data_IF_871434299027
#
_entry.id   IF_871434299027
#
_cell.length_a   1.000
_cell.length_b   1.000
_cell.length_c   1.000
_cell.angle_alpha   90.00
_cell.angle_beta   90.00
_cell.angle_gamma   90.00
#
_symmetry.space_group_name_H-M   'P 1'
#
loop_
_entity.id
_entity.type
_entity.pdbx_description
1 polymer ?
#
# COMPACT_ATOMS: atom_id res chain seq x y z
N UNK A 1 -15.76 9.97 -0.09
CA UNK A 1 -16.21 9.22 -0.57
C UNK A 1 -16.12 7.81 -0.20
N UNK A 2 -16.40 6.47 0.26
CA UNK A 2 -16.91 5.70 1.04
C UNK A 2 -16.93 4.64 0.26
N UNK A 3 -16.39 4.28 -1.08
CA UNK A 3 -16.63 3.17 -1.90
C UNK A 3 -16.31 1.88 -1.24
N UNK A 4 -17.40 1.55 -0.53
CA UNK A 4 -17.26 0.28 0.20
C UNK A 4 -16.23 -0.31 1.48
N UNK A 5 -16.03 -1.36 1.68
CA UNK A 5 -15.40 -1.79 2.99
C UNK A 5 -14.15 -2.18 2.34
N UNK A 6 -13.13 -1.56 1.82
CA UNK A 6 -11.93 -1.85 2.09
C UNK A 6 -11.19 -2.66 2.73
N UNK A 7 -10.17 -3.97 2.90
CA UNK A 7 -9.94 -4.33 3.76
C UNK A 7 -8.24 -4.88 2.98
N UNK A 8 -7.29 -4.66 4.45
CA UNK A 8 -5.43 -5.66 3.66
C UNK A 8 -5.76 -6.93 3.15
N UNK A 9 -5.66 -7.02 2.36
CA UNK A 9 -4.88 -8.64 1.92
C UNK A 9 -3.56 -9.14 1.70
N UNK A 10 -3.35 -10.11 1.79
CA UNK A 10 -2.02 -10.59 1.27
C UNK A 10 -2.05 -10.47 -0.54
N UNK A 11 -0.80 -10.28 -0.98
CA UNK A 11 -0.77 -10.25 -2.17
C UNK A 11 -0.45 -11.94 -2.45
N UNK A 12 -1.15 -12.51 -3.58
CA UNK A 12 -1.67 -13.59 -4.03
C UNK A 12 -0.12 -14.15 -4.45
N UNK A 13 0.25 -14.98 -4.07
CA UNK A 13 1.94 -16.07 -4.57
C UNK A 13 1.61 -16.16 -6.08
N UNK A 14 2.51 -16.20 -6.55
CA UNK A 14 2.56 -16.68 -7.92
C UNK A 14 3.94 -17.98 -8.08
N UNK A 15 3.60 -18.97 -9.16
CA UNK A 15 4.87 -20.05 -9.09
C UNK A 15 6.32 -19.27 -8.80
N UNK A 16 6.42 -18.34 -9.49
CA UNK A 16 7.75 -17.67 -9.40
C UNK A 16 8.08 -16.70 -7.96
N UNK A 17 7.49 -16.70 -7.20
CA UNK A 17 7.57 -15.61 -6.22
C UNK A 17 6.14 -16.28 -4.86
N UNK A 18 6.96 -17.25 -3.92
CA UNK A 18 6.42 -17.23 -2.75
C UNK A 18 5.72 -16.10 -1.75
N UNK A 19 6.64 -15.26 -2.17
CA UNK A 19 6.28 -14.22 -0.91
C UNK A 19 6.25 -12.33 -1.99
N UNK A 20 5.50 -11.95 -2.91
CA UNK A 20 5.44 -10.97 -3.62
C UNK A 20 4.68 -9.80 -2.62
N UNK A 21 5.70 -8.55 -3.37
CA UNK A 21 6.06 -7.46 -2.35
C UNK A 21 5.42 -6.32 -3.86
N UNK A 22 4.43 -5.62 -3.12
CA UNK A 22 3.97 -4.46 -4.77
C UNK A 22 4.99 -2.92 -2.94
N UNK A 23 5.27 -1.94 -3.89
CA UNK A 23 5.16 -0.69 -3.84
C UNK A 23 4.20 0.02 -2.71
N UNK A 24 4.59 0.34 -1.68
CA UNK A 24 3.12 1.02 -0.49
C UNK A 24 3.64 2.38 -1.33
N UNK A 25 1.83 2.43 -1.90
CA UNK A 25 1.79 4.21 -2.48
C UNK A 25 1.98 5.41 -2.15
N UNK A 26 1.41 5.00 -0.62
CA UNK A 26 1.65 6.02 0.30
C UNK A 26 2.84 6.45 0.78
N UNK A 27 3.51 5.66 1.13
CA UNK A 27 4.89 5.71 1.36
C UNK A 27 5.89 6.48 0.26
N UNK A 28 5.24 6.06 -0.96
CA UNK A 28 6.00 6.80 -2.38
C UNK A 28 6.00 7.72 -3.00
N UNK A 29 4.62 8.32 -2.21
CA UNK A 29 4.64 9.76 -2.42
C UNK A 29 5.21 11.10 -1.29
N UNK A 30 5.81 9.68 -0.24
CA UNK A 30 6.70 10.61 0.80
C UNK A 30 8.05 11.17 0.56
N UNK A 31 8.91 12.11 0.92
CA UNK A 31 10.34 12.50 0.44
C UNK A 31 11.14 12.26 1.66
N UNK A 32 11.93 11.75 2.09
CA UNK A 32 12.53 11.56 3.43
C UNK A 32 13.89 12.64 3.83
N UNK A 33 13.92 12.94 4.45
CA UNK A 33 15.12 13.81 5.41
C UNK A 33 16.26 14.06 4.16
N UNK A 34 16.72 13.30 3.64
CA UNK A 34 17.75 13.13 2.01
C UNK A 34 17.58 13.88 0.86
N UNK A 35 16.61 14.22 1.16
CA UNK A 35 15.72 14.40 -0.33
C UNK A 35 15.21 13.28 -0.94
N UNK A 36 15.37 12.08 -1.27
CA UNK A 36 15.01 11.18 -1.69
C UNK A 36 13.49 10.08 -1.50
N UNK A 37 12.94 10.07 -2.68
CA UNK A 37 11.58 9.65 -2.52
C UNK A 37 11.29 8.48 -1.41
N UNK A 38 10.98 7.83 -0.65
CA UNK A 38 10.46 6.87 0.17
C UNK A 38 10.13 5.81 -0.85
N UNK A 39 10.66 4.83 -0.17
CA UNK A 39 10.16 3.07 -0.95
C UNK A 39 10.27 2.18 0.17
N UNK A 40 9.14 1.56 0.60
CA UNK A 40 8.92 0.94 1.22
C UNK A 40 7.93 -0.37 0.15
N UNK A 41 8.19 -1.75 0.25
CA UNK A 41 7.73 -2.59 -0.20
C UNK A 41 6.99 -3.26 0.76
N UNK A 42 5.17 -3.99 0.28
CA UNK A 42 4.54 -4.73 1.34
C UNK A 42 4.25 -5.54 1.14
N UNK A 43 3.65 -6.49 1.45
CA UNK A 43 2.78 -7.90 1.55
C UNK A 43 1.65 -7.35 1.24
N UNK A 44 0.95 -6.54 1.82
CA UNK A 44 -0.65 -6.14 1.93
C UNK A 44 -0.55 -5.42 0.91
N UNK A 45 -2.33 -5.78 0.02
CA UNK A 45 -2.91 -4.91 -0.89
C UNK A 45 -4.18 -4.26 -0.57
N UNK A 46 -4.93 -3.89 -0.91
CA UNK A 46 -6.04 -3.25 -1.15
C UNK A 46 -6.48 -3.67 -3.00
N UNK A 47 -7.51 -5.04 -2.77
CA UNK A 47 -7.73 -5.17 -4.27
C UNK A 47 -8.84 -4.48 -5.09
N UNK A 48 -9.36 -3.50 -4.06
CA UNK A 48 -10.65 -2.92 -4.98
C UNK A 48 -9.94 -1.84 -5.09
N UNK A 49 -8.84 -1.27 -4.62
CA UNK A 49 -7.81 0.48 -5.39
C UNK A 49 -6.88 -0.70 -6.17
N UNK A 50 -6.97 -1.77 -6.40
CA UNK A 50 -5.71 -2.11 -7.37
C UNK A 50 -4.21 -1.72 -6.20
N UNK A 51 -3.83 -1.43 -5.53
CA UNK A 51 -2.86 -0.99 -4.67
C UNK A 51 -2.15 -1.27 -3.52
N UNK A 52 -0.66 -1.41 -3.59
CA UNK A 52 0.14 -1.66 -2.72
C UNK A 52 0.30 -1.01 -1.53
N UNK A 53 -0.19 -1.28 0.09
CA UNK A 53 0.06 -0.35 1.13
C UNK A 53 0.38 -1.21 2.25
N UNK A 54 1.49 -0.40 3.44
CA UNK A 54 1.49 -1.22 4.57
C UNK A 54 0.42 -0.95 5.64
N UNK A 55 0.68 -1.74 5.98
CA UNK A 55 -0.84 -2.32 7.19
C UNK A 55 -1.12 -1.25 7.67
N UNK A 56 -0.05 -0.67 8.39
CA UNK A 56 -0.54 0.22 9.36
C UNK A 56 0.70 1.34 8.87
N UNK A 57 0.80 2.49 9.11
CA UNK A 57 -0.54 3.32 9.33
C UNK A 57 -1.24 3.72 7.86
N UNK A 58 -0.48 3.52 6.77
CA UNK A 58 -0.81 3.78 4.89
C UNK A 58 -2.44 3.03 4.75
N UNK A 59 -2.59 1.81 5.19
CA UNK A 59 -3.87 1.63 4.47
C UNK A 59 -5.28 2.62 5.11
N UNK A 60 -5.14 2.52 6.42
CA UNK A 60 -5.59 3.95 7.17
C UNK A 60 -5.77 4.74 6.78
N UNK A 61 -4.38 5.53 6.37
CA UNK A 61 -5.03 7.19 6.12
C UNK A 61 -5.52 6.72 4.48
N UNK A 62 -4.78 5.85 3.86
CA UNK A 62 -5.45 5.84 2.09
C UNK A 62 -6.82 5.70 2.27
N UNK A 63 -7.53 5.04 3.20
CA UNK A 63 -9.37 4.76 2.98
C UNK A 63 -10.13 5.72 4.20
N UNK A 64 -9.23 6.27 4.73
CA UNK A 64 -10.12 7.18 5.19
C UNK A 64 -10.19 8.97 5.17
N UNK A 65 -8.32 8.89 4.97
CA UNK A 65 -8.10 10.53 4.99
C UNK A 65 -8.05 10.72 3.13
N UNK A 66 -8.86 10.98 2.47
CA UNK A 66 -9.34 11.14 0.72
C UNK A 66 -8.06 12.21 0.15
N UNK A 67 -7.21 12.60 0.99
CA UNK A 67 -6.14 13.51 0.71
C UNK A 67 -4.67 13.18 0.50
N UNK A 68 -4.65 11.46 -0.01
CA UNK A 68 -2.76 10.85 -0.52
C UNK A 68 -3.46 11.55 -1.79
#
# INVERSE_FOLDING_TARGET
>A
RLTGRHFPRYILQTKRKINPTRRCYACSRLIRNDGKKMRRESRYECRDCNVGLCIVPCFEIYHTEGNL
#
